data_IF_923348753642
#
_entry.id   IF_923348753642
#
_cell.length_a   1.000
_cell.length_b   1.000
_cell.length_c   1.000
_cell.angle_alpha   90.00
_cell.angle_beta   90.00
_cell.angle_gamma   90.00
#
_symmetry.space_group_name_H-M   'P 1'
#
loop_
_entity.id
_entity.type
_entity.pdbx_description
1 polymer ?
#
# COMPACT_ATOMS: atom_id res chain seq x y z
N UNK A 1 12.72 7.52 -8.44
CA UNK A 1 11.35 7.31 -7.50
C UNK A 1 9.98 6.80 -8.73
N UNK A 2 9.66 5.42 -8.35
CA UNK A 2 8.60 5.04 -9.31
C UNK A 2 7.69 4.34 -8.42
N UNK A 3 5.91 4.91 -9.17
CA UNK A 3 4.75 4.75 -7.99
C UNK A 3 4.29 3.36 -9.35
N UNK A 4 3.56 2.45 -8.48
CA UNK A 4 2.34 1.99 -9.02
C UNK A 4 1.15 1.72 -8.45
N UNK A 5 0.46 1.05 -9.21
CA UNK A 5 -1.29 1.43 -8.97
C UNK A 5 -2.21 -0.56 -8.51
N UNK A 6 -2.75 -0.37 -7.45
CA UNK A 6 -3.16 -1.51 -8.28
C UNK A 6 -5.07 -1.22 -7.58
N UNK A 7 -5.81 -1.88 -7.88
CA UNK A 7 -6.98 -2.34 -7.64
C UNK A 7 -7.15 -3.24 -6.27
N UNK A 8 -7.91 -2.54 -5.32
CA UNK A 8 -8.25 -3.53 -4.46
C UNK A 8 -9.60 -3.15 -3.50
N UNK A 9 -10.37 -4.21 -3.24
CA UNK A 9 -11.59 -4.34 -2.56
C UNK A 9 -11.25 -4.19 -0.96
N UNK A 10 -12.16 -3.89 -0.57
CA UNK A 10 -12.62 -3.88 0.90
C UNK A 10 -13.58 -5.12 1.17
N UNK A 11 -13.62 -5.44 2.84
CA UNK A 11 -14.47 -6.70 3.42
C UNK A 11 -15.79 -6.15 2.50
N UNK A 12 -16.55 -4.97 2.23
CA UNK A 12 -17.72 -4.78 1.48
C UNK A 12 -17.89 -5.14 0.37
N UNK A 13 -16.47 -5.18 -0.13
CA UNK A 13 -17.14 -5.50 -1.62
C UNK A 13 -16.71 -3.69 -2.16
N UNK A 14 -16.51 -2.70 -1.31
CA UNK A 14 -16.05 -1.33 -2.24
C UNK A 14 -14.90 -1.46 -2.94
N UNK A 15 -14.73 -0.69 -4.64
CA UNK A 15 -13.22 -0.78 -5.24
C UNK A 15 -12.36 0.53 -4.72
N UNK A 16 -11.18 -0.05 -4.04
CA UNK A 16 -9.95 0.78 -4.11
C UNK A 16 -9.07 0.75 -4.90
N UNK A 17 -7.94 1.81 -5.08
CA UNK A 17 -6.44 2.05 -5.45
C UNK A 17 -5.65 2.18 -4.74
N UNK A 18 -5.05 1.57 -4.42
CA UNK A 18 -3.65 1.18 -3.50
C UNK A 18 -2.59 2.03 -4.37
N UNK A 19 -2.12 2.82 -4.30
CA UNK A 19 -0.62 3.79 -4.41
C UNK A 19 0.70 2.80 -3.75
N UNK A 20 1.42 2.02 -4.25
CA UNK A 20 2.51 1.69 -4.10
C UNK A 20 3.52 3.23 -4.61
N UNK A 21 4.21 3.73 -3.82
CA UNK A 21 5.78 4.36 -3.89
C UNK A 21 6.98 3.48 -3.44
N UNK A 22 7.92 3.59 -4.49
CA UNK A 22 9.06 3.09 -4.39
C UNK A 22 10.18 3.62 -4.35
N UNK A 23 10.66 3.76 -3.57
CA UNK A 23 11.94 4.78 -3.38
C UNK A 23 12.98 3.84 -3.88
N UNK A 24 13.76 3.92 -5.45
CA UNK A 24 14.76 3.65 -6.07
C UNK A 24 15.79 3.41 -5.14
N UNK A 25 16.18 4.21 -4.46
CA UNK A 25 17.40 4.67 -3.82
C UNK A 25 17.47 3.90 -2.68
N UNK A 26 16.66 3.16 -2.01
CA UNK A 26 16.68 2.36 -0.46
C UNK A 26 16.53 0.88 -0.64
N UNK A 27 16.38 0.22 -1.93
CA UNK A 27 16.34 -1.29 -2.63
C UNK A 27 18.11 -1.94 -2.90
N UNK A 28 19.18 -0.40 -2.17
CA UNK A 28 20.69 -0.74 -2.77
C UNK A 28 20.96 -1.87 -1.25
N UNK A 29 20.19 -1.16 0.54
CA UNK A 29 20.90 -1.40 1.69
C UNK A 29 19.92 -2.57 2.27
N UNK A 30 18.93 -2.81 2.25
CA UNK A 30 18.54 -3.55 2.99
C UNK A 30 17.39 -4.81 2.10
N UNK A 31 18.12 -5.92 2.43
CA UNK A 31 16.84 -7.42 2.29
C UNK A 31 15.72 -7.44 2.65
N UNK A 32 15.56 -6.48 2.80
CA UNK A 32 14.22 -6.26 3.73
C UNK A 32 13.15 -5.32 2.74
N UNK A 33 11.89 -5.60 2.00
CA UNK A 33 11.42 -4.56 1.86
C UNK A 33 10.34 -3.32 2.15
N UNK A 34 11.16 -2.86 2.55
CA UNK A 34 11.10 -1.41 3.82
C UNK A 34 11.21 0.03 3.13
N UNK A 35 11.02 -0.32 2.02
CA UNK A 35 11.15 1.59 0.74
C UNK A 35 9.95 1.63 0.20
N UNK A 36 8.84 0.80 0.20
CA UNK A 36 7.85 0.87 0.06
C UNK A 36 6.87 1.58 0.73
N UNK A 37 5.99 2.63 0.31
CA UNK A 37 5.01 3.72 1.53
C UNK A 37 3.64 3.08 0.59
N UNK A 38 2.41 2.67 1.04
CA UNK A 38 1.44 2.35 0.35
C UNK A 38 0.49 3.41 0.72
N UNK A 39 -0.39 3.93 -0.26
CA UNK A 39 -1.60 5.98 -0.11
C UNK A 39 -2.64 4.39 -0.63
N UNK A 40 -3.96 5.17 0.34
CA UNK A 40 -5.08 5.30 -1.14
C UNK A 40 -5.08 6.35 -2.18
N UNK A 41 -5.82 6.43 -3.21
CA UNK A 41 -6.06 7.59 -4.14
C UNK A 41 -6.72 8.86 -3.26
N UNK A 42 -7.04 8.54 -2.45
CA UNK A 42 -7.46 9.59 -0.91
C UNK A 42 -6.40 10.18 -0.54
N UNK A 43 -5.10 9.73 -0.38
CA UNK A 43 -3.92 10.15 -0.05
C UNK A 43 -3.64 9.52 1.44
N UNK A 44 -4.65 8.74 1.98
CA UNK A 44 -4.48 8.30 3.36
C UNK A 44 -3.53 6.90 3.24
N UNK A 45 -2.85 6.80 4.41
CA UNK A 45 -1.71 5.85 4.30
C UNK A 45 -1.77 4.48 4.58
N UNK A 46 -1.20 3.57 3.80
CA UNK A 46 -1.93 2.18 4.30
C UNK A 46 -0.91 1.60 4.90
N UNK A 47 -1.21 0.38 5.64
CA UNK A 47 0.58 -0.31 6.22
C UNK A 47 -0.14 -1.99 5.54
N UNK A 48 1.07 -2.54 4.78
CA UNK A 48 0.76 -3.52 4.09
C UNK A 48 1.20 -4.91 5.53
N UNK A 49 0.17 -5.57 5.53
CA UNK A 49 0.45 -7.04 6.04
C UNK A 49 0.56 -7.87 5.32
N UNK A 50 1.54 -8.07 4.86
CA UNK A 50 1.26 -9.36 3.67
C UNK A 50 0.92 -8.98 2.40
N UNK A 51 -0.60 -9.65 2.40
CA UNK A 51 -1.43 -9.35 1.14
C UNK A 51 -2.87 -8.61 1.32
N UNK A 52 -2.78 -7.95 2.71
CA UNK A 52 -3.94 -7.22 2.77
C UNK A 52 -3.03 -5.94 3.50
N UNK A 53 -3.86 -4.88 3.16
CA UNK A 53 -3.59 -2.86 3.77
C UNK A 53 -4.37 -2.55 4.03
N UNK A 54 -4.23 -2.05 5.60
CA UNK A 54 -5.13 -1.68 6.35
C UNK A 54 -4.21 -0.04 6.48
N UNK A 55 -5.58 0.37 7.02
CA UNK A 55 -5.03 2.26 7.36
C UNK A 55 -4.60 2.43 8.24
N UNK A 56 -3.98 2.85 8.76
CA UNK A 56 -3.31 3.54 10.36
C UNK A 56 -3.84 3.43 11.38
N UNK A 57 -5.34 4.34 10.81
CA UNK A 57 -6.39 3.75 12.02
C UNK A 57 -7.07 2.33 11.82
N UNK A 58 -6.71 1.89 11.43
CA UNK A 58 -7.87 0.29 11.42
C UNK A 58 -8.83 -0.04 10.76
N UNK A 59 -9.48 1.30 10.22
CA UNK A 59 -10.92 2.06 10.34
C UNK A 59 -10.96 0.84 8.91
N UNK A 60 -10.57 0.50 7.81
CA UNK A 60 -10.89 -0.09 5.94
C UNK A 60 -8.92 -1.01 6.38
N UNK A 61 -9.95 -1.80 5.73
CA UNK A 61 -8.82 -3.36 5.46
C UNK A 61 -9.27 -3.90 3.93
N UNK A 62 -7.80 -3.67 3.35
CA UNK A 62 -7.66 -4.14 1.92
C UNK A 62 -7.09 -4.92 1.16
N UNK A 63 -7.70 -5.76 0.30
CA UNK A 63 -7.32 -7.17 -0.24
C UNK A 63 -6.86 -6.81 -2.10
N UNK A 64 -5.78 -7.22 -2.40
CA UNK A 64 -5.27 -6.89 -3.84
C UNK A 64 -5.16 -8.52 -4.38
#
# INVERSE_FOLDING_TARGET
MSFRQFPATDANGDDYVIIEFKDEQADAAAGTGESARYELADGRRLIRDGREFRTAGGELTLVT
#
